data_IF_202044417363
#
_entry.id   IF_202044417363
#
_cell.length_a   1.000
_cell.length_b   1.000
_cell.length_c   1.000
_cell.angle_alpha   90.00
_cell.angle_beta   90.00
_cell.angle_gamma   90.00
#
_symmetry.space_group_name_H-M   'P 1'
#
loop_
_entity.id
_entity.type
_entity.pdbx_description
1 polymer ?
#
# COMPACT_ATOMS: atom_id res chain seq x y z
N UNK A 1 16.75 -6.94 8.41
CA UNK A 1 16.42 -5.83 7.95
C UNK A 1 15.24 -5.49 8.63
N UNK A 2 15.20 -4.23 9.09
CA UNK A 2 14.21 -3.46 9.20
C UNK A 2 12.79 -3.52 8.63
N UNK A 3 11.58 -3.85 9.62
CA UNK A 3 10.00 -3.75 8.80
C UNK A 3 9.87 -1.77 8.80
N UNK A 4 9.47 -2.10 7.33
CA UNK A 4 8.93 -0.76 7.04
C UNK A 4 7.56 -0.70 7.83
N UNK A 5 7.58 0.90 8.15
CA UNK A 5 5.88 0.85 8.76
C UNK A 5 4.98 0.96 7.83
N UNK A 6 5.45 2.00 6.14
CA UNK A 6 4.57 1.91 5.31
C UNK A 6 4.84 1.50 3.79
N UNK A 7 4.36 0.70 3.39
CA UNK A 7 4.94 -0.21 2.31
C UNK A 7 4.15 0.65 1.10
N UNK A 8 4.87 1.75 0.59
CA UNK A 8 4.40 2.53 -1.06
C UNK A 8 4.14 1.77 -2.35
N UNK A 9 3.12 0.96 -2.72
CA UNK A 9 3.15 0.21 -4.06
C UNK A 9 2.77 1.49 -5.29
N UNK A 10 3.65 1.83 -5.70
CA UNK A 10 3.30 2.72 -7.14
C UNK A 10 4.90 3.01 -8.48
N UNK A 11 4.02 2.73 -9.41
CA UNK A 11 4.73 2.36 -10.37
C UNK A 11 5.38 3.80 -11.46
N UNK A 12 4.64 4.41 -10.92
CA UNK A 12 4.83 5.78 -11.18
C UNK A 12 5.28 6.69 -10.42
N UNK A 13 7.09 7.25 -10.61
CA UNK A 13 8.10 7.66 -10.11
C UNK A 13 7.21 8.94 -9.40
N UNK A 14 6.75 10.20 -10.55
CA UNK A 14 6.38 11.45 -10.10
C UNK A 14 5.15 11.12 -8.99
N UNK A 15 4.00 9.95 -9.10
CA UNK A 15 3.34 10.19 -8.06
C UNK A 15 3.80 9.30 -6.60
N UNK A 16 4.84 8.51 -6.67
CA UNK A 16 5.65 8.30 -5.61
C UNK A 16 6.19 9.27 -4.52
N UNK A 17 6.73 10.00 -5.38
CA UNK A 17 7.08 11.19 -4.76
C UNK A 17 6.77 11.80 -4.07
N UNK A 18 5.37 12.70 -4.99
CA UNK A 18 4.52 13.04 -4.38
C UNK A 18 3.50 12.52 -3.04
N UNK A 19 3.40 11.57 -3.02
CA UNK A 19 2.88 10.64 -2.17
C UNK A 19 3.89 10.33 -0.85
N UNK A 20 4.86 10.45 -1.34
CA UNK A 20 6.10 10.41 -0.05
C UNK A 20 5.91 11.77 0.73
N UNK A 21 6.09 12.93 -0.19
CA UNK A 21 6.36 14.01 0.23
C UNK A 21 4.88 14.51 1.39
N UNK A 22 4.18 14.04 0.72
CA UNK A 22 2.60 14.49 1.97
C UNK A 22 2.62 12.81 2.92
N UNK A 23 3.10 11.96 3.24
CA UNK A 23 3.53 11.56 4.12
C UNK A 23 4.10 12.49 5.09
N UNK A 24 5.78 12.89 4.71
CA UNK A 24 6.63 13.42 5.37
C UNK A 24 6.08 14.70 5.68
N UNK A 25 5.67 15.51 4.90
CA UNK A 25 5.06 16.61 5.61
C UNK A 25 3.93 16.62 6.86
N UNK A 26 3.11 15.47 7.02
CA UNK A 26 2.23 14.82 7.96
C UNK A 26 3.21 14.12 9.21
N UNK A 27 4.30 14.59 8.81
CA UNK A 27 5.19 13.62 10.26
C UNK A 27 4.65 11.99 10.24
N UNK A 28 4.25 11.61 9.35
CA UNK A 28 3.56 9.76 8.51
C UNK A 28 4.83 9.39 8.11
N UNK A 29 5.81 9.60 8.18
CA UNK A 29 7.43 9.13 7.33
C UNK A 29 7.88 8.49 8.00
N UNK A 30 7.58 6.88 9.24
CA UNK A 30 8.48 6.61 9.77
C UNK A 30 9.17 6.01 8.48
N UNK A 31 9.44 4.50 9.16
CA UNK A 31 10.04 4.24 8.16
C UNK A 31 9.48 3.36 7.01
N UNK A 32 9.52 4.05 5.42
CA UNK A 32 8.55 3.92 3.83
C UNK A 32 9.29 3.07 3.79
N UNK A 33 9.17 1.78 2.81
CA UNK A 33 9.84 1.18 1.81
C UNK A 33 8.54 1.53 0.28
N UNK A 34 9.18 1.63 -0.44
CA UNK A 34 8.53 2.03 -1.88
C UNK A 34 9.19 0.90 -2.70
N UNK A 35 8.40 0.29 -3.66
CA UNK A 35 8.12 -0.79 -4.37
C UNK A 35 7.46 -0.47 -5.80
N UNK A 36 8.06 -0.88 -7.15
CA UNK A 36 7.77 0.07 -8.17
C UNK A 36 6.40 -1.61 -9.42
N UNK A 37 6.14 -2.34 -8.53
CA UNK A 37 5.29 -2.87 -9.14
C UNK A 37 4.38 -4.17 -8.49
N UNK A 38 3.66 -4.75 -8.83
CA UNK A 38 2.67 -5.56 -8.10
C UNK A 38 3.99 -7.22 -7.87
N UNK A 39 5.02 -7.29 -8.60
CA UNK A 39 5.74 -8.42 -8.16
C UNK A 39 6.24 -8.61 -7.05
N UNK A 40 7.01 -6.76 -7.11
CA UNK A 40 7.57 -6.60 -5.60
C UNK A 40 7.39 -6.63 -4.81
N UNK A 41 5.93 -6.01 -4.60
CA UNK A 41 5.25 -5.96 -3.61
C UNK A 41 4.95 -6.95 -3.44
N UNK A 42 4.25 -8.21 -3.49
CA UNK A 42 4.32 -9.29 -3.42
C UNK A 42 5.85 -10.09 -2.79
N UNK A 43 6.83 -9.95 -3.29
CA UNK A 43 7.94 -10.20 -2.99
C UNK A 43 8.30 -9.54 -1.61
N UNK A 44 8.18 -8.42 -1.36
CA UNK A 44 8.06 -7.56 -0.09
C UNK A 44 7.28 -8.82 0.94
N UNK A 45 5.91 -8.64 0.88
CA UNK A 45 5.06 -9.18 1.80
C UNK A 45 5.03 -9.98 2.05
N UNK A 46 5.27 -11.19 0.79
CA UNK A 46 5.57 -12.83 1.38
C UNK A 46 6.59 -13.33 1.82
N UNK A 47 7.78 -12.31 1.87
CA UNK A 47 9.18 -12.21 2.10
C UNK A 47 9.91 -13.46 1.44
N UNK A 48 9.54 -13.08 -0.14
CA UNK A 48 10.30 -14.17 -1.06
C UNK A 48 11.27 -13.17 -1.60
N UNK A 49 11.93 -14.52 -2.90
CA UNK A 49 12.98 -12.92 -4.03
C UNK A 49 14.04 -12.15 -3.08
N UNK A 50 13.47 -11.46 -3.83
CA UNK A 50 14.22 -9.64 -3.19
C UNK A 50 14.81 -9.72 -1.95
N UNK A 51 13.12 -9.77 -1.56
CA UNK A 51 12.99 -9.57 0.39
C UNK A 51 12.97 -11.22 1.42
N UNK A 52 13.89 -11.81 0.70
CA UNK A 52 13.42 -13.11 1.21
C UNK A 52 14.13 -13.66 3.11
N UNK A 53 15.25 -12.25 3.16
CA UNK A 53 15.77 -11.68 4.52
C UNK A 53 14.53 -11.44 5.30
N UNK A 54 13.74 -11.24 5.19
CA UNK A 54 12.40 -10.17 5.93
C UNK A 54 12.01 -11.22 6.94
N UNK A 55 10.96 -11.47 7.39
CA UNK A 55 10.35 -12.21 8.03
C UNK A 55 9.33 -11.57 7.95
N UNK A 56 8.20 -12.84 7.58
CA UNK A 56 6.58 -12.42 7.50
C UNK A 56 5.78 -12.32 8.49
N UNK A 57 5.98 -12.08 9.78
CA UNK A 57 5.71 -12.11 11.37
C UNK A 57 5.95 -10.50 11.44
N UNK A 58 6.49 -9.97 10.63
CA UNK A 58 7.05 -8.32 10.88
C UNK A 58 6.52 -7.38 9.64
N UNK A 59 5.10 -8.27 9.37
CA UNK A 59 4.72 -7.03 8.14
C UNK A 59 4.58 -5.47 8.18
N UNK A 60 4.43 -4.97 7.45
CA UNK A 60 4.19 -3.34 7.32
C UNK A 60 2.75 -3.03 8.09
N UNK A 61 2.61 -1.80 8.93
CA UNK A 61 1.53 -1.62 9.46
C UNK A 61 0.59 -0.79 8.79
N UNK A 62 0.81 -0.85 7.25
CA UNK A 62 -0.02 0.11 6.11
C UNK A 62 0.56 0.11 4.82
N UNK A 63 -0.35 -0.51 3.84
CA UNK A 63 -0.07 -0.44 2.97
C UNK A 63 -0.72 0.37 1.93
N UNK A 64 0.06 1.57 1.24
CA UNK A 64 -0.17 2.45 0.13
C UNK A 64 -0.48 1.86 -1.30
N UNK A 65 -1.53 1.53 -1.97
CA UNK A 65 -1.77 0.85 -3.14
C UNK A 65 -2.04 1.56 -4.28
N UNK A 66 -1.63 1.37 -5.38
CA UNK A 66 -1.90 1.85 -6.98
C UNK A 66 -2.67 0.82 -7.03
N UNK A 67 -3.60 0.28 -7.98
CA UNK A 67 -4.28 -0.86 -8.33
C UNK A 67 -3.59 -0.67 -9.81
N UNK A 68 -3.36 -0.10 -10.69
CA UNK A 68 -2.99 -0.26 -12.29
C UNK A 68 -1.36 -0.12 -12.35
N UNK A 69 -0.81 -1.39 -12.42
CA UNK A 69 0.41 -1.27 -12.26
C UNK A 69 1.10 -2.28 -13.48
N UNK A 70 2.10 -2.55 -14.14
CA UNK A 70 2.57 -3.42 -15.05
C UNK A 70 2.80 -4.63 -13.74
N UNK A 71 3.12 -5.72 -14.70
CA UNK A 71 3.25 -7.04 -14.23
C UNK A 71 2.00 -7.47 -12.98
N UNK A 72 2.20 -7.89 -12.31
CA UNK A 72 1.29 -8.49 -11.51
C UNK A 72 0.82 -6.75 -10.99
N UNK A 73 -0.79 -6.42 -10.81
CA UNK A 73 -1.87 -5.38 -10.71
C UNK A 73 -1.92 -5.66 -8.69
N UNK A 74 -2.36 -4.55 -8.56
CA UNK A 74 -3.01 -4.20 -7.39
C UNK A 74 -3.93 -5.39 -6.75
N UNK A 75 -4.92 -5.59 -7.60
CA UNK A 75 -5.77 -6.62 -7.61
C UNK A 75 -5.63 -7.73 -6.28
N UNK A 76 -4.47 -8.47 -7.37
CA UNK A 76 -3.58 -9.65 -6.96
C UNK A 76 -3.35 -9.63 -5.93
N UNK A 77 -2.26 -8.12 -5.72
CA UNK A 77 -1.29 -8.07 -4.43
C UNK A 77 -2.72 -8.13 -3.21
N UNK A 78 -3.72 -7.84 -3.47
CA UNK A 78 -4.82 -7.60 -2.60
C UNK A 78 -5.41 -8.93 -2.35
N UNK A 79 -5.63 -10.07 -3.17
CA UNK A 79 -5.99 -11.38 -3.12
C UNK A 79 -4.64 -12.26 -2.38
N UNK A 80 -3.72 -11.69 -2.41
CA UNK A 80 -2.69 -12.68 -2.14
C UNK A 80 -2.73 -12.20 -0.67
N UNK A 81 -2.51 -10.69 -0.17
CA UNK A 81 -2.67 -10.41 1.01
C UNK A 81 -3.71 -11.25 1.61
N UNK A 82 -5.54 -10.95 1.54
CA UNK A 82 -6.00 -12.01 2.33
C UNK A 82 -6.14 -13.31 2.43
N UNK A 83 -5.23 -13.97 1.45
CA UNK A 83 -5.13 -15.28 1.84
C UNK A 83 -3.86 -15.88 2.59
N UNK A 84 -3.56 -14.99 2.85
CA UNK A 84 -2.03 -15.07 3.99
C UNK A 84 -2.30 -14.48 5.24
N UNK A 85 -2.19 -15.84 6.53
CA UNK A 85 -2.90 -15.69 7.94
C UNK A 85 -1.79 -13.95 8.35
N UNK A 86 -0.54 -14.22 8.07
CA UNK A 86 0.44 -13.20 8.95
C UNK A 86 0.26 -11.94 8.23
N UNK A 87 -0.57 -11.94 6.91
CA UNK A 87 -0.81 -10.52 6.19
C UNK A 87 -2.07 -10.03 6.46
N UNK A 88 -3.50 -10.79 6.42
CA UNK A 88 -4.45 -10.54 6.39
C UNK A 88 -5.27 -9.66 7.10
N UNK A 89 -4.93 -8.92 7.83
CA UNK A 89 -4.77 -7.79 8.73
C UNK A 89 -4.16 -6.51 8.94
N UNK A 90 -3.24 -6.50 8.06
CA UNK A 90 -2.92 -5.43 7.46
C UNK A 90 -3.28 -4.67 6.51
N UNK A 91 -3.67 -2.81 6.89
CA UNK A 91 -4.51 -2.31 6.58
C UNK A 91 -3.85 -1.98 5.00
N UNK A 92 -4.94 -1.94 3.92
CA UNK A 92 -4.48 -1.44 2.71
C UNK A 92 -5.52 -0.73 2.64
N UNK A 93 -4.75 0.60 1.90
CA UNK A 93 -5.64 2.01 1.96
C UNK A 93 -5.08 1.83 0.12
N UNK A 94 -6.50 2.24 -1.12
CA UNK A 94 -5.96 2.22 -2.30
C UNK A 94 -5.92 3.68 -2.37
N UNK A 95 -4.96 3.95 -3.85
CA UNK A 95 -4.86 5.23 -4.51
C UNK A 95 -5.79 5.11 -5.54
N UNK A 96 -6.35 6.21 -5.73
CA UNK A 96 -7.35 6.23 -6.88
C UNK A 96 -7.19 7.16 -7.80
N UNK A 97 -7.92 7.33 -9.34
CA UNK A 97 -7.73 8.54 -9.87
C UNK A 97 -9.06 9.02 -10.20
N UNK A 98 -10.09 8.11 -9.80
CA UNK A 98 -11.43 8.58 -9.92
C UNK A 98 -12.41 7.98 -9.06
N UNK A 99 -13.86 8.17 -8.75
CA UNK A 99 -14.56 7.92 -8.42
C UNK A 99 -15.51 6.38 -8.94
N UNK A 100 -15.12 6.41 -9.95
CA UNK A 100 -15.78 5.06 -10.61
C UNK A 100 -15.02 3.93 -10.52
N UNK A 101 -13.43 4.17 -10.43
CA UNK A 101 -12.74 2.89 -9.99
C UNK A 101 -13.16 2.62 -8.42
N UNK A 102 -13.01 3.45 -7.75
CA UNK A 102 -13.35 3.05 -6.24
C UNK A 102 -14.72 2.32 -6.27
N UNK A 103 -15.56 2.69 -7.03
CA UNK A 103 -16.92 1.77 -7.14
C UNK A 103 -16.64 0.42 -7.35
N UNK A 104 -16.13 0.34 -8.40
CA UNK A 104 -15.87 -1.24 -8.89
C UNK A 104 -15.04 -1.75 -7.71
N UNK A 105 -13.91 -1.32 -7.12
CA UNK A 105 -13.02 -2.19 -6.25
C UNK A 105 -14.54 -2.09 -5.27
N UNK A 106 -14.95 -1.59 -4.95
CA UNK A 106 -15.81 -1.81 -3.28
C UNK A 106 -16.70 -3.27 -3.72
N UNK A 107 -17.18 -3.06 -4.72
CA UNK A 107 -18.33 -4.21 -5.20
C UNK A 107 -17.57 -5.91 -5.25
N UNK A 108 -16.01 -5.75 -5.11
CA UNK A 108 -15.23 -7.44 -5.17
C UNK A 108 -15.18 -7.42 -3.75
N UNK A 109 -15.48 -6.52 -2.83
CA UNK A 109 -15.10 -7.15 -1.46
C UNK A 109 -13.60 -7.41 -1.07
N UNK A 110 -12.61 -6.77 -1.28
CA UNK A 110 -10.98 -7.24 -1.20
C UNK A 110 -10.52 -6.74 -0.03
N UNK A 111 -10.85 -6.34 1.06
CA UNK A 111 -10.45 -5.99 2.12
C UNK A 111 -10.23 -4.55 2.24
N UNK A 112 -10.45 -3.61 1.07
CA UNK A 112 -9.57 -2.27 1.31
C UNK A 112 -10.46 -1.74 2.69
N UNK A 113 -10.11 -1.27 3.03
CA UNK A 113 -10.05 -0.34 4.28
C UNK A 113 -10.00 1.46 4.33
N UNK A 114 -9.41 2.00 2.75
CA UNK A 114 -9.85 3.04 2.66
C UNK A 114 -9.23 3.22 1.64
N UNK A 115 -9.68 4.49 0.65
CA UNK A 115 -9.53 5.13 -0.51
C UNK A 115 -8.85 6.30 -0.23
N UNK A 116 -7.66 6.60 -1.13
CA UNK A 116 -7.10 7.98 -1.25
C UNK A 116 -7.14 8.35 -2.30
N UNK A 117 -7.90 9.61 -2.99
CA UNK A 117 -7.81 10.09 -4.35
C UNK A 117 -6.08 10.82 -4.84
N UNK A 118 -6.10 10.69 -5.71
CA UNK A 118 -4.58 11.02 -6.77
C UNK A 118 -4.67 12.56 -7.23
N UNK A 119 -4.14 13.31 -7.16
CA UNK A 119 -2.67 13.30 -6.44
C UNK A 119 -2.91 13.52 -4.87
N UNK A 120 -1.88 12.85 -4.02
CA UNK A 120 -2.46 12.82 -2.40
C UNK A 120 -2.30 13.24 -2.19
N UNK A 121 -3.10 13.98 -1.35
CA UNK A 121 -3.11 15.26 -0.40
C UNK A 121 -2.38 15.03 0.80
N UNK A 122 -2.17 16.34 1.96
CA UNK A 122 -1.11 15.77 3.15
C UNK A 122 -2.35 15.63 3.95
N UNK A 123 -3.36 16.49 4.09
CA UNK A 123 -4.92 16.03 5.03
C UNK A 123 -5.56 14.89 5.03
N UNK A 124 -5.45 14.91 3.77
CA UNK A 124 -6.22 13.46 3.26
C UNK A 124 -5.31 12.01 4.46
N UNK A 125 -4.32 11.75 3.70
CA UNK A 125 -3.08 10.80 4.22
C UNK A 125 -3.48 11.11 5.85
N UNK A 126 -3.12 12.28 6.42
CA UNK A 126 -2.97 12.29 7.76
C UNK A 126 -4.28 11.73 8.26
N UNK A 127 -5.54 11.85 7.64
CA UNK A 127 -6.97 11.75 8.54
C UNK A 127 -7.00 10.40 8.42
N UNK A 128 -6.48 9.42 7.07
CA UNK A 128 -6.91 8.35 6.64
C UNK A 128 -6.27 6.93 7.79
N UNK A 129 -4.37 8.10 7.89
CA UNK A 129 -3.44 7.63 8.83
C UNK A 129 -4.43 7.23 9.92
N UNK A 130 -4.48 8.10 11.04
CA UNK A 130 -5.23 8.27 11.80
C UNK A 130 -6.36 7.14 12.39
N UNK A 131 -7.25 7.37 11.48
CA UNK A 131 -8.59 6.07 11.32
C UNK A 131 -7.91 4.44 11.66
N UNK A 132 -6.40 4.50 10.85
CA UNK A 132 -6.22 3.03 11.30
C UNK A 132 -5.39 2.92 12.48
N UNK A 133 -5.14 3.97 13.06
CA UNK A 133 -4.09 3.89 14.62
C UNK A 133 -2.40 4.24 14.40
N UNK A 134 -2.33 4.38 13.20
CA UNK A 134 -0.99 4.73 13.08
C UNK A 134 0.00 5.84 13.56
#
# INVERSE_FOLDING_TARGET
MSPADILLVEDNAQDAEATMQALRSGNLAGALHWVKDGEEALEYLLCTGRYAGRDIRQPPRLVLLDIWMPKVDGIEVLLQRGRTSELNDVPVVVMTSCEEERHVLTSYHLGIHSYLAKPVQRDDVANTVSKIGL
#
